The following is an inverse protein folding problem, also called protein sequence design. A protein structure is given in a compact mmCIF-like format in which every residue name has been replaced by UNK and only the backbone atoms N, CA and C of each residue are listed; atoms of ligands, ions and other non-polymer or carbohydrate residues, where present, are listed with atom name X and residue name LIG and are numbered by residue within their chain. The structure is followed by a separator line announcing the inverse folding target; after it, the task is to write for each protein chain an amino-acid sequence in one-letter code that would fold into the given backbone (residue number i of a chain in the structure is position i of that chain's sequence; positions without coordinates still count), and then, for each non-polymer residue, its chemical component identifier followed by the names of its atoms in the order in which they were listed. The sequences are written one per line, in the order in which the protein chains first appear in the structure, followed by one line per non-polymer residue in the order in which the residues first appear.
data_IF_294451883231
#
_entry.id   IF_294451883231
#
_cell.length_a   1.000
_cell.length_b   1.000
_cell.length_c   1.000
_cell.angle_alpha   90.00
_cell.angle_beta   90.00
_cell.angle_gamma   90.00
#
_symmetry.space_group_name_H-M   'P 1'
#
loop_
_entity.id
_entity.type
_entity.pdbx_description
1 polymer ?
#
# COMPACT_ATOMS: atom_id res chain seq x y z
N UNK A 1 6.51 29.17 39.90
CA UNK A 1 7.40 29.13 41.68
C UNK A 1 8.43 29.21 41.20
N UNK A 2 9.06 30.77 41.32
CA UNK A 2 10.27 30.87 41.58
C UNK A 2 10.68 31.12 43.11
N UNK A 3 12.06 30.59 42.75
CA UNK A 3 12.71 30.98 44.73
C UNK A 3 14.41 31.02 43.29
N UNK A 4 14.86 32.52 43.24
CA UNK A 4 15.76 32.99 44.50
C UNK A 4 16.62 32.41 45.06
N UNK A 5 17.56 32.02 44.74
CA UNK A 5 18.94 31.79 45.29
C UNK A 5 19.91 33.15 45.17
N UNK A 6 19.97 33.56 46.61
CA UNK A 6 20.52 34.83 46.70
C UNK A 6 21.54 34.94 47.03
N UNK A 7 22.47 35.96 46.18
CA UNK A 7 23.37 36.27 46.40
C UNK A 7 23.75 36.69 47.43
N UNK A 8 24.76 36.13 48.47
CA UNK A 8 25.43 36.31 50.08
C UNK A 8 26.49 37.31 49.25
N UNK A 9 26.80 37.84 48.75
CA UNK A 9 27.96 39.19 49.26
C UNK A 9 28.05 39.12 50.64
N UNK A 10 28.95 39.04 51.06
CA UNK A 10 29.57 39.23 52.55
C UNK A 10 30.63 40.05 52.40
N UNK A 11 31.24 40.95 52.92
CA UNK A 11 32.55 41.82 52.19
C UNK A 11 33.14 41.23 53.84
N UNK A 12 34.62 40.38 52.85
CA UNK A 12 35.43 39.82 53.86
C UNK A 12 36.12 41.03 54.79
N UNK A 13 36.32 41.51 55.61
CA UNK A 13 36.88 42.07 56.64
C UNK A 13 38.36 42.10 56.42
N UNK A 14 39.07 43.11 56.07
CA UNK A 14 40.78 43.39 56.71
C UNK A 14 40.77 42.58 57.71
N UNK A 15 41.28 41.22 57.63
CA UNK A 15 42.34 40.77 58.94
C UNK A 15 43.50 40.85 58.84
N UNK A 16 44.10 41.99 58.86
CA UNK A 16 45.05 42.91 59.23
C UNK A 16 45.51 42.86 60.52
N UNK A 17 45.34 41.75 61.20
CA UNK A 17 45.53 41.92 62.86
C UNK A 17 46.28 40.16 63.20
N UNK A 18 47.83 40.01 63.55
CA UNK A 18 48.53 39.93 64.47
C UNK A 18 49.89 39.31 64.02
N UNK A 19 49.79 39.00 62.67
CA UNK A 19 50.95 38.10 62.06
C UNK A 19 51.66 39.58 61.29
N UNK A 20 50.72 40.53 60.62
CA UNK A 20 51.79 41.72 60.42
C UNK A 20 52.31 42.78 61.47
N UNK A 21 51.76 42.98 63.09
CA UNK A 21 52.46 43.52 63.84
C UNK A 21 53.06 42.50 64.36
N UNK A 22 53.44 41.81 64.16
CA UNK A 22 54.66 40.47 64.55
C UNK A 22 55.70 40.59 63.89
N UNK A 23 54.97 40.71 62.51
CA UNK A 23 56.46 41.00 60.87
C UNK A 23 57.00 42.88 61.22
N UNK A 24 55.75 43.79 61.69
CA UNK A 24 56.68 44.73 61.40
C UNK A 24 57.41 44.96 63.08
N UNK A 25 57.11 44.67 64.48
CA UNK A 25 57.96 44.40 65.26
C UNK A 25 59.04 44.20 64.82
N UNK A 26 59.52 42.91 64.31
CA UNK A 26 60.81 42.34 64.32
C UNK A 26 61.32 43.52 62.86
N UNK A 27 60.53 43.72 61.80
CA UNK A 27 60.89 44.73 60.81
C UNK A 27 61.77 46.10 61.86
N UNK A 28 61.07 46.73 63.11
CA UNK A 28 60.67 47.82 63.91
C UNK A 28 62.49 47.47 64.70
N UNK A 29 62.34 46.24 65.05
CA UNK A 29 63.67 45.55 65.85
C UNK A 29 65.07 45.55 65.38
N UNK A 30 64.62 45.21 64.19
CA UNK A 30 66.21 45.19 63.19
C UNK A 30 66.56 46.35 62.97
N UNK A 31 65.70 47.77 62.39
CA UNK A 31 66.03 48.73 62.13
C UNK A 31 66.59 49.54 63.56
N UNK A 32 65.92 49.54 64.65
CA UNK A 32 66.59 49.97 65.47
C UNK A 32 67.97 49.16 65.78
N UNK A 33 68.25 48.31 65.60
CA UNK A 33 69.71 47.29 65.64
C UNK A 33 70.72 48.48 64.55
N UNK A 34 70.40 48.38 63.29
CA UNK A 34 70.45 48.88 62.13
C UNK A 34 71.50 50.34 62.09
N UNK A 35 70.32 50.75 63.02
CA UNK A 35 70.42 52.76 63.02
C UNK A 35 71.91 52.65 64.72
N UNK A 36 71.38 52.03 65.66
CA UNK A 36 72.22 51.52 66.79
C UNK A 36 73.52 51.12 66.10
N UNK A 37 73.54 50.41 65.05
CA UNK A 37 74.51 49.75 64.46
C UNK A 37 75.31 51.13 63.39
N UNK A 38 74.48 52.12 62.67
CA UNK A 38 74.97 53.11 62.33
C UNK A 38 75.09 54.37 63.28
N UNK A 39 75.07 54.15 64.38
CA UNK A 39 75.50 55.29 65.14
C UNK A 39 76.79 55.13 65.58
N UNK A 40 76.65 53.70 65.96
CA UNK A 40 78.55 53.05 66.58
C UNK A 40 79.71 52.92 65.17
N UNK A 41 79.03 53.20 63.94
CA UNK A 41 79.85 53.79 62.69
C UNK A 41 80.49 55.08 62.68
N UNK A 42 79.09 55.72 62.89
CA UNK A 42 79.95 57.07 63.35
C UNK A 42 80.32 57.65 64.53
N UNK A 43 80.35 56.99 65.55
CA UNK A 43 81.55 57.39 66.92
C UNK A 43 83.05 56.46 66.68
N UNK A 44 83.53 55.62 65.91
CA UNK A 44 84.11 54.74 65.88
C UNK A 44 84.99 55.09 64.48
N UNK A 45 86.57 55.60 64.60
CA UNK A 45 87.29 55.25 62.97
C UNK A 45 87.41 53.54 62.85
N UNK A 46 86.28 53.55 61.72
CA UNK A 46 86.06 51.96 60.96
C UNK A 46 87.22 51.69 59.53
N UNK A 47 88.15 50.78 60.26
CA UNK A 47 88.84 50.61 59.05
C UNK A 47 88.38 49.79 57.29
N UNK A 48 88.21 50.57 56.09
CA UNK A 48 88.00 50.02 55.24
C UNK A 48 88.94 49.13 54.83
N UNK A 49 88.91 47.59 55.21
CA UNK A 49 89.77 46.57 53.94
C UNK A 49 88.73 45.27 54.00
N UNK A 50 89.37 45.14 52.49
CA UNK A 50 88.33 43.98 51.72
C UNK A 50 88.59 42.81 52.05
N UNK A 51 87.25 41.73 52.06
CA UNK A 51 87.28 39.84 51.33
C UNK A 51 88.07 39.54 51.74
N UNK A 52 87.64 38.39 52.88
CA UNK A 52 87.97 36.87 52.33
C UNK A 52 86.89 35.81 52.82
N UNK A 53 87.34 35.16 51.83
CA UNK A 53 85.95 34.14 51.14
C UNK A 53 85.58 32.57 52.16
N UNK A 54 84.74 32.37 52.32
CA UNK A 54 84.43 31.59 53.20
C UNK A 54 83.17 30.94 51.54
N UNK A 55 83.66 29.76 51.29
CA UNK A 55 82.57 28.70 50.28
C UNK A 55 81.37 28.38 51.57
N UNK A 56 80.07 28.94 51.04
CA UNK A 56 78.56 28.51 52.12
C UNK A 56 78.05 27.72 50.65
N UNK A 57 77.70 26.73 51.26
CA UNK A 57 76.85 25.62 50.93
C UNK A 57 75.43 25.89 50.41
N UNK A 58 75.15 26.16 49.32
CA UNK A 58 74.00 27.08 49.28
C UNK A 58 72.60 26.33 49.73
N UNK A 59 71.73 27.38 49.98
CA UNK A 59 70.26 26.96 50.67
C UNK A 59 68.87 25.68 50.03
N UNK A 60 69.70 25.54 48.83
CA UNK A 60 68.77 24.50 48.13
C UNK A 60 69.63 23.52 48.63
N UNK A 61 70.81 23.13 49.11
CA UNK A 61 71.48 21.58 49.55
C UNK A 61 70.98 22.07 50.61
N UNK A 62 70.94 22.83 51.69
CA UNK A 62 70.43 22.51 52.97
C UNK A 62 68.98 22.40 53.24
N UNK A 63 68.34 23.14 52.73
CA UNK A 63 66.43 22.78 52.70
C UNK A 63 66.60 21.23 51.74
N UNK A 64 67.17 20.94 50.57
CA UNK A 64 67.04 19.08 50.32
C UNK A 64 67.49 18.53 51.52
N UNK A 65 68.70 18.82 52.36
CA UNK A 65 69.01 17.72 53.29
C UNK A 65 67.80 17.49 54.41
N UNK A 66 67.30 18.43 54.64
CA UNK A 66 65.93 17.85 55.73
C UNK A 66 64.66 17.44 54.89
N UNK A 67 64.55 17.87 53.86
CA UNK A 67 63.66 17.10 53.22
C UNK A 67 63.77 15.65 53.10
N UNK A 68 64.76 14.99 53.02
CA UNK A 68 65.27 13.76 52.71
C UNK A 68 65.72 13.32 54.19
N UNK A 69 65.01 14.31 55.47
CA UNK A 69 64.70 13.19 56.69
C UNK A 69 63.76 13.73 57.60
N UNK A 70 62.89 14.21 56.67
CA UNK A 70 61.73 14.21 57.14
C UNK A 70 60.38 13.90 56.20
N UNK A 71 60.69 12.46 55.75
CA UNK A 71 59.66 11.47 54.86
C UNK A 71 58.18 12.03 55.10
N UNK A 72 57.59 12.15 54.00
CA UNK A 72 55.94 12.10 54.16
C UNK A 72 55.49 12.57 55.35
N UNK A 73 54.43 13.48 55.38
CA UNK A 73 53.23 13.76 55.86
C UNK A 73 52.86 15.31 55.18
N UNK A 74 51.94 14.81 54.38
CA UNK A 74 50.77 16.20 54.43
C UNK A 74 49.97 16.47 55.49
N UNK A 75 50.77 17.65 55.58
CA UNK A 75 49.90 18.42 57.00
C UNK A 75 50.07 19.90 56.71
N UNK A 76 49.52 20.51 56.98
CA UNK A 76 49.52 22.51 57.70
C UNK A 76 50.70 22.59 58.10
N UNK A 77 51.49 22.77 57.89
CA UNK A 77 52.75 23.40 58.79
C UNK A 77 52.92 25.42 58.26
N UNK A 78 51.88 25.34 59.63
CA UNK A 78 52.39 26.75 60.39
C UNK A 78 53.50 27.11 61.16
N UNK A 79 54.37 27.32 60.98
CA UNK A 79 55.88 27.28 62.28
C UNK A 79 55.51 28.15 62.99
N UNK A 80 54.52 28.04 64.00
CA UNK A 80 54.03 28.37 65.38
C UNK A 80 55.61 28.56 66.03
N UNK A 81 56.77 28.04 66.04
CA UNK A 81 57.77 28.29 66.74
C UNK A 81 59.02 28.91 65.71
N UNK A 82 59.33 30.11 66.20
CA UNK A 82 60.39 31.24 66.26
C UNK A 82 61.57 30.73 67.10
N UNK A 83 60.89 29.83 67.94
CA UNK A 83 62.33 29.59 68.72
C UNK A 83 63.95 29.21 68.60
N UNK A 84 63.84 28.66 67.23
CA UNK A 84 65.03 28.78 66.79
C UNK A 84 65.78 29.60 65.73
N UNK A 85 64.76 30.78 65.68
CA UNK A 85 65.15 32.23 65.80
C UNK A 85 65.62 32.95 66.71
N UNK A 86 64.86 32.74 67.63
CA UNK A 86 64.91 33.70 69.29
C UNK A 86 66.43 32.50 69.85
N UNK A 87 66.54 31.57 69.79
CA UNK A 87 67.46 30.62 70.45
C UNK A 87 69.34 31.23 69.09
N UNK A 88 68.67 31.11 68.07
CA UNK A 88 69.96 31.68 67.21
C UNK A 88 70.52 33.44 67.41
N UNK A 89 69.37 33.50 67.57
CA UNK A 89 69.78 35.54 68.21
C UNK A 89 69.97 36.00 69.45
N UNK A 90 69.97 34.86 70.43
CA UNK A 90 70.37 34.97 71.73
C UNK A 90 71.68 34.77 71.96
N UNK A 91 72.33 33.37 71.05
CA UNK A 91 73.53 32.66 70.67
C UNK A 91 74.79 33.42 69.99
N UNK A 92 73.71 34.85 69.07
CA UNK A 92 74.45 35.56 68.32
C UNK A 92 75.08 36.49 69.58
N UNK A 93 74.26 37.14 70.21
CA UNK A 93 74.13 38.00 71.35
C UNK A 93 75.07 38.18 72.63
N UNK A 94 75.05 36.85 72.92
CA UNK A 94 76.47 36.41 73.51
C UNK A 94 77.94 35.75 72.98
N UNK A 95 77.76 35.60 71.41
CA UNK A 95 79.23 35.38 70.98
C UNK A 95 79.62 36.52 70.76
N UNK A 96 78.48 38.23 70.47
CA UNK A 96 79.13 39.40 69.86
C UNK A 96 79.89 40.15 70.86
N UNK A 97 79.75 39.60 72.44
CA UNK A 97 80.41 40.45 73.60
C UNK A 97 81.71 39.70 73.84
N UNK A 98 81.92 38.95 73.23
CA UNK A 98 83.57 38.46 73.01
C UNK A 98 84.31 38.54 71.66
N UNK A 99 85.30 39.65 71.97
CA UNK A 99 86.57 39.99 70.80
C UNK A 99 86.31 39.82 69.45
N UNK A 100 86.40 40.82 68.60
CA UNK A 100 86.97 40.34 67.29
C UNK A 100 86.51 39.83 66.29
N UNK A 101 85.50 39.89 65.93
CA UNK A 101 84.36 38.78 64.91
C UNK A 101 83.96 39.27 64.38
N UNK A 102 84.81 40.62 63.43
CA UNK A 102 83.54 40.98 62.51
C UNK A 102 83.43 40.76 60.94
N UNK A 103 84.80 40.15 60.83
CA UNK A 103 84.42 39.47 59.40
C UNK A 103 83.89 38.11 59.28
N UNK A 104 83.62 37.56 60.32
CA UNK A 104 82.44 36.54 60.31
C UNK A 104 81.00 36.94 59.85
N UNK A 105 81.39 38.19 60.67
CA UNK A 105 79.66 38.62 60.99
C UNK A 105 79.24 39.58 59.28
N UNK A 106 80.36 40.13 58.64
CA UNK A 106 80.27 40.90 57.86
C UNK A 106 79.77 39.71 56.34
N UNK A 107 80.81 38.82 56.24
CA UNK A 107 80.17 37.20 55.71
C UNK A 107 78.79 36.71 55.76
N UNK A 108 78.40 36.33 57.17
CA UNK A 108 77.14 36.05 57.07
C UNK A 108 76.07 37.33 56.30
N UNK A 109 76.26 38.94 56.59
CA UNK A 109 75.42 39.80 55.85
C UNK A 109 75.73 39.54 54.70
N UNK A 110 76.55 39.00 54.27
CA UNK A 110 76.75 38.95 52.78
C UNK A 110 75.87 37.94 52.35
N UNK A 111 76.05 36.72 52.83
CA UNK A 111 75.26 35.32 52.72
C UNK A 111 73.85 35.98 52.74
N UNK A 112 73.19 36.39 53.73
CA UNK A 112 71.86 36.62 54.26
C UNK A 112 71.14 37.38 53.05
N UNK A 113 71.80 38.68 52.38
CA UNK A 113 72.28 39.19 51.34
C UNK A 113 71.80 38.70 49.57
N UNK A 114 72.67 37.55 50.02
CA UNK A 114 72.24 36.79 48.99
C UNK A 114 71.19 35.92 49.14
N UNK A 115 70.98 35.54 49.83
CA UNK A 115 69.69 34.65 49.95
C UNK A 115 68.48 35.48 50.00
N UNK A 116 68.06 36.43 50.40
CA UNK A 116 67.44 37.28 49.92
C UNK A 116 67.44 37.34 48.50
N UNK A 117 68.28 37.62 47.88
CA UNK A 117 68.29 37.55 46.23
C UNK A 117 67.54 36.67 45.98
N UNK A 118 68.39 34.90 45.97
CA UNK A 118 67.47 34.21 45.88
C UNK A 118 66.23 33.74 46.00
N UNK A 119 65.93 33.86 47.16
CA UNK A 119 64.55 33.93 47.41
C UNK A 119 63.75 34.78 46.53
N UNK A 120 64.12 36.37 46.36
CA UNK A 120 62.98 37.04 45.57
C UNK A 120 63.08 36.75 43.78
N UNK A 121 64.55 36.01 43.94
CA UNK A 121 64.33 35.60 42.77
C UNK A 121 63.14 34.44 41.84
N UNK A 122 63.83 32.82 42.75
CA UNK A 122 62.59 32.07 42.84
C UNK A 122 61.06 32.12 43.36
N UNK A 123 61.21 33.20 44.33
CA UNK A 123 59.31 34.07 44.46
C UNK A 123 59.27 34.29 43.05
N UNK A 124 59.83 35.27 42.24
CA UNK A 124 59.53 35.55 41.10
C UNK A 124 59.49 34.78 39.57
N UNK A 125 60.24 33.57 39.88
CA UNK A 125 59.88 32.30 38.58
C UNK A 125 58.32 31.69 39.00
N UNK A 126 58.80 31.41 40.40
CA UNK A 126 57.53 30.51 40.77
C UNK A 126 55.85 31.89 40.28
N UNK A 127 56.17 32.67 40.76
CA UNK A 127 54.90 33.27 39.79
C UNK A 127 54.44 33.81 38.91
N UNK A 128 55.40 33.49 37.78
CA UNK A 128 55.65 33.29 36.73
C UNK A 128 55.33 31.98 35.97
N UNK A 129 55.41 30.52 36.94
CA UNK A 129 54.91 29.84 36.83
C UNK A 129 53.69 29.23 36.99
N UNK A 130 53.22 29.79 37.82
CA UNK A 130 51.61 30.51 38.35
C UNK A 130 50.82 30.90 37.72
N UNK A 131 51.43 31.75 36.71
CA UNK A 131 50.48 32.48 35.87
C UNK A 131 50.11 31.64 34.43
N UNK A 132 51.46 30.76 34.52
CA UNK A 132 51.13 30.03 33.13
C UNK A 132 50.50 28.75 33.32
N UNK A 133 50.36 28.23 34.68
CA UNK A 133 49.60 27.37 35.02
C UNK A 133 48.07 27.74 34.73
N UNK A 134 47.68 28.46 35.25
CA UNK A 134 46.24 29.60 35.22
C UNK A 134 45.62 29.66 34.11
N UNK A 135 46.49 30.15 33.00
CA UNK A 135 46.58 30.21 31.48
C UNK A 135 46.31 28.47 31.09
N UNK A 136 47.13 27.60 31.33
CA UNK A 136 46.51 26.08 30.74
C UNK A 136 45.02 26.22 31.46
N UNK A 137 44.83 25.72 32.69
CA UNK A 137 43.49 25.32 33.71
C UNK A 137 42.41 26.71 32.12
N UNK A 138 42.68 27.81 32.62
CA UNK A 138 41.94 28.50 31.70
C UNK A 138 41.37 27.86 30.44
N UNK A 139 42.41 27.78 29.74
CA UNK A 139 41.99 27.05 28.30
C UNK A 139 41.73 26.01 28.22
N UNK A 140 42.03 24.93 29.24
CA UNK A 140 41.40 23.63 29.31
C UNK A 140 39.87 23.73 29.55
N UNK A 141 39.52 24.69 30.72
CA UNK A 141 38.20 25.28 31.23
C UNK A 141 37.32 25.30 30.03
N UNK A 142 37.79 26.30 29.38
CA UNK A 142 37.35 27.13 28.10
C UNK A 142 36.99 26.44 26.99
N UNK A 143 37.97 25.35 26.92
CA UNK A 143 37.95 24.38 25.86
C UNK A 143 36.82 23.31 26.29
N UNK A 144 36.19 22.50 27.19
CA UNK A 144 35.48 22.10 27.96
C UNK A 144 34.01 22.66 28.10
N UNK A 145 34.15 23.73 28.19
CA UNK A 145 32.08 25.00 27.84
C UNK A 145 32.10 24.59 26.54
N UNK A 146 33.44 24.94 25.71
CA UNK A 146 32.79 25.16 23.99
C UNK A 146 32.56 23.53 23.46
N UNK A 147 32.85 22.19 24.27
CA UNK A 147 32.34 21.08 23.81
C UNK A 147 31.32 20.43 24.32
N UNK A 148 30.94 20.90 26.01
CA UNK A 148 29.42 20.93 26.59
C UNK A 148 28.87 21.62 25.82
N UNK A 149 28.98 22.96 25.35
CA UNK A 149 28.39 23.84 24.34
C UNK A 149 27.74 23.30 22.94
N UNK A 150 28.55 23.00 22.06
CA UNK A 150 28.35 22.07 21.00
C UNK A 150 27.42 20.87 20.79
N UNK A 151 28.11 20.14 22.20
CA UNK A 151 26.53 19.30 22.43
C UNK A 151 25.17 18.83 22.97
N UNK A 152 25.40 20.41 23.62
CA UNK A 152 24.42 20.50 23.87
C UNK A 152 23.30 21.57 22.82
N UNK A 153 23.89 22.15 21.90
CA UNK A 153 23.16 22.57 20.70
C UNK A 153 22.98 21.64 19.75
N UNK A 154 24.00 20.34 19.54
CA UNK A 154 23.76 19.62 18.81
C UNK A 154 22.17 18.12 18.97
N UNK A 155 22.59 18.00 20.35
CA UNK A 155 21.43 17.31 20.72
C UNK A 155 20.09 17.88 20.64
N UNK A 156 19.79 19.55 21.34
CA UNK A 156 18.73 20.12 20.91
C UNK A 156 18.52 20.22 19.33
N UNK A 157 19.53 19.92 18.53
CA UNK A 157 18.86 20.07 17.04
C UNK A 157 18.39 18.65 16.64
N UNK A 158 19.01 17.69 17.60
CA UNK A 158 18.66 16.70 16.92
C UNK A 158 17.30 16.02 17.99
N UNK A 159 17.49 16.65 18.85
CA UNK A 159 15.58 16.60 19.26
C UNK A 159 14.31 17.41 18.92
N UNK A 160 14.71 18.18 18.11
CA UNK A 160 14.30 19.17 16.78
C UNK A 160 13.59 18.08 16.00
N UNK A 161 14.82 18.00 15.03
CA UNK A 161 14.12 16.71 14.19
C UNK A 161 13.97 15.90 14.29
N UNK A 162 13.85 15.06 15.30
CA UNK A 162 12.97 13.80 16.01
C UNK A 162 11.71 14.48 16.19
N UNK A 163 11.35 15.61 16.92
CA UNK A 163 10.28 16.04 16.71
C UNK A 163 9.16 16.22 15.46
N UNK A 164 10.02 16.86 14.73
CA UNK A 164 9.72 16.95 13.01
C UNK A 164 9.34 16.16 12.08
N UNK A 165 10.53 14.87 12.64
CA UNK A 165 10.07 13.46 11.73
C UNK A 165 8.71 12.97 12.51
N UNK A 166 8.78 12.71 14.09
CA UNK A 166 7.10 12.21 14.47
C UNK A 166 6.06 12.97 14.31
N UNK A 167 5.95 14.11 14.27
CA UNK A 167 5.14 14.32 13.00
C UNK A 167 4.75 14.72 11.76
N UNK A 168 5.48 14.58 10.94
CA UNK A 168 5.39 14.09 9.39
C UNK A 168 4.67 12.46 9.28
N UNK A 169 5.15 11.85 10.52
CA UNK A 169 5.25 10.13 10.64
C UNK A 169 3.38 10.22 10.76
N UNK A 170 3.35 10.93 11.42
CA UNK A 170 1.99 11.23 12.27
C UNK A 170 0.88 11.63 11.46
N UNK A 171 1.48 12.60 10.75
CA UNK A 171 0.36 13.25 9.35
C UNK A 171 0.56 12.05 8.30
N UNK A 172 1.24 11.61 8.14
CA UNK A 172 1.31 10.65 6.61
C UNK A 172 0.69 9.00 7.11
N UNK A 173 0.42 8.50 8.31
CA UNK A 173 -0.25 7.78 8.96
C UNK A 173 -1.27 7.99 8.76
N UNK A 174 -2.01 9.26 9.23
CA UNK A 174 -3.67 9.58 9.62
C UNK A 174 -3.74 9.75 7.89
N UNK A 175 -3.25 10.25 6.74
CA UNK A 175 -3.25 9.98 5.77
C UNK A 175 -3.66 8.80 5.20
N UNK A 176 -2.63 7.81 5.18
CA UNK A 176 -2.88 6.04 4.96
C UNK A 176 -4.26 5.67 5.42
N UNK A 177 -4.58 5.74 6.75
CA UNK A 177 -5.89 5.32 7.30
C UNK A 177 -7.21 5.59 6.78
N UNK A 178 -7.07 7.09 7.14
CA UNK A 178 -8.18 7.50 5.48
C UNK A 178 -8.01 7.12 4.09
N UNK A 179 -7.31 6.82 3.79
CA UNK A 179 -7.20 5.95 2.48
C UNK A 179 -7.16 4.68 2.41
N UNK A 180 -7.03 3.94 3.33
CA UNK A 180 -7.67 2.38 3.85
C UNK A 180 -9.38 2.54 3.82
N UNK A 181 -9.41 3.18 5.06
CA UNK A 181 -10.77 3.58 5.41
C UNK A 181 -11.78 4.01 4.01
N UNK A 182 -11.19 4.39 3.00
CA UNK A 182 -12.09 4.89 1.30
C UNK A 182 -12.09 3.40 1.00
N UNK A 183 -10.87 3.17 0.82
CA UNK A 183 -10.39 2.24 -0.15
C UNK A 183 -11.32 0.66 0.39
N UNK A 184 -11.62 0.15 1.96
CA UNK A 184 -12.50 -0.47 2.57
C UNK A 184 -14.12 -0.38 2.08
N UNK A 185 -14.41 0.84 1.74
CA UNK A 185 -15.86 1.59 1.66
C UNK A 185 -16.26 1.18 0.40
N UNK A 186 -14.95 1.58 -0.55
CA UNK A 186 -15.32 1.28 -2.04
C UNK A 186 -15.46 -0.08 -2.33
N UNK A 187 -14.69 -0.45 -1.94
CA UNK A 187 -14.89 -2.40 -1.56
C UNK A 187 -16.25 -2.73 -1.34
N UNK A 188 -16.52 -2.40 -0.43
CA UNK A 188 -18.24 -3.13 0.17
C UNK A 188 -18.67 -2.11 -0.61
N UNK A 189 -19.07 -1.28 -1.14
CA UNK A 189 -19.94 -0.48 -2.59
C UNK A 189 -20.26 -1.31 -3.41
N UNK A 190 -18.91 -1.96 -4.06
CA UNK A 190 -18.71 -2.80 -5.26
C UNK A 190 -19.13 -3.87 -4.89
N UNK A 191 -19.08 -4.84 -4.06
CA UNK A 191 -19.66 -5.90 -3.78
C UNK A 191 -21.06 -5.79 -3.44
N UNK A 192 -21.17 -4.92 -2.98
CA UNK A 192 -23.23 -4.49 -2.90
C UNK A 192 -23.63 -4.17 -4.37
N UNK A 193 -22.76 -3.64 -5.06
CA UNK A 193 -23.03 -3.48 -6.93
C UNK A 193 -22.86 -4.51 -7.37
N UNK A 194 -22.19 -5.43 -7.21
CA UNK A 194 -22.08 -6.65 -8.07
C UNK A 194 -23.05 -7.73 -7.19
N UNK A 195 -23.69 -7.43 -6.12
CA UNK A 195 -24.89 -8.17 -6.28
C UNK A 195 -25.79 -8.07 -6.16
N UNK A 196 -26.46 -6.84 -6.40
CA UNK A 196 -27.47 -6.27 -6.97
C UNK A 196 -27.44 -6.59 -8.54
N UNK A 197 -26.59 -6.47 -9.34
CA UNK A 197 -26.38 -6.79 -10.82
C UNK A 197 -26.41 -8.52 -10.81
N UNK A 198 -25.89 -9.08 -10.19
CA UNK A 198 -26.04 -10.66 -9.94
C UNK A 198 -27.44 -11.23 -10.16
N UNK A 199 -28.85 -10.49 -8.83
CA UNK A 199 -29.64 -10.58 -8.69
C UNK A 199 -30.61 -9.59 -9.84
N UNK A 200 -30.44 -9.07 -10.47
CA UNK A 200 -30.64 -8.32 -12.04
C UNK A 200 -30.68 -9.56 -13.02
N UNK A 201 -29.85 -9.93 -13.53
CA UNK A 201 -29.36 -11.24 -14.43
C UNK A 201 -30.18 -12.22 -14.24
N UNK A 202 -30.27 -12.57 -13.38
CA UNK A 202 -31.02 -13.78 -12.43
C UNK A 202 -32.39 -13.77 -12.64
N UNK A 203 -32.66 -12.56 -12.37
CA UNK A 203 -34.37 -12.21 -12.67
C UNK A 203 -34.73 -11.71 -14.13
N UNK A 204 -33.98 -11.59 -14.85
CA UNK A 204 -33.67 -11.79 -16.69
C UNK A 204 -33.56 -13.34 -17.37
N UNK A 205 -32.85 -13.78 -15.98
CA UNK A 205 -32.57 -15.58 -17.05
C UNK A 205 -34.17 -16.00 -16.60
N UNK A 206 -34.32 -16.16 -15.24
CA UNK A 206 -35.61 -16.75 -15.06
C UNK A 206 -37.02 -15.89 -16.10
N UNK A 207 -37.25 -15.30 -16.49
CA UNK A 207 -38.04 -14.42 -17.00
C UNK A 207 -37.78 -14.90 -18.56
N UNK A 208 -36.56 -15.04 -19.07
CA UNK A 208 -36.03 -15.59 -20.33
C UNK A 208 -36.53 -16.96 -20.83
N UNK A 209 -36.29 -18.00 -19.10
CA UNK A 209 -36.64 -19.35 -19.08
C UNK A 209 -38.51 -19.49 -19.35
N UNK A 210 -38.71 -18.78 -18.66
CA UNK A 210 -40.54 -18.48 -18.70
C UNK A 210 -40.81 -17.90 -20.13
N UNK A 211 -40.16 -17.35 -20.47
CA UNK A 211 -40.67 -16.97 -22.25
C UNK A 211 -40.47 -17.86 -22.77
N UNK A 212 -39.76 -18.83 -22.75
CA UNK A 212 -38.56 -19.90 -23.40
C UNK A 212 -40.18 -21.26 -22.90
N UNK A 213 -39.97 -21.76 -22.11
CA UNK A 213 -41.67 -22.59 -21.82
C UNK A 213 -42.79 -22.27 -22.52
N UNK A 214 -43.08 -20.77 -22.08
CA UNK A 214 -44.16 -20.58 -23.01
C UNK A 214 -44.29 -20.84 -24.64
N UNK A 215 -43.21 -20.19 -25.01
CA UNK A 215 -42.87 -20.46 -26.64
C UNK A 215 -43.25 -22.02 -26.78
N UNK A 216 -42.09 -23.02 -26.06
CA UNK A 216 -42.13 -24.29 -26.55
C UNK A 216 -43.73 -24.89 -26.22
N UNK A 217 -44.58 -24.70 -25.18
CA UNK A 217 -45.91 -25.05 -24.56
C UNK A 217 -46.59 -24.71 -26.37
N UNK A 218 -46.77 -23.62 -26.68
CA UNK A 218 -47.54 -22.73 -27.76
C UNK A 218 -47.06 -23.56 -29.15
N UNK A 219 -45.87 -23.72 -29.36
CA UNK A 219 -44.98 -24.47 -30.33
C UNK A 219 -45.57 -25.70 -30.61
N UNK A 220 -46.00 -26.12 -29.38
CA UNK A 220 -46.26 -27.99 -29.06
C UNK A 220 -47.82 -28.44 -29.52
N UNK A 221 -48.73 -27.17 -28.69
CA UNK A 221 -50.47 -26.88 -29.16
C UNK A 221 -50.30 -27.13 -30.44
N UNK A 222 -49.25 -26.19 -31.47
CA UNK A 222 -49.37 -25.59 -32.56
C UNK A 222 -49.19 -26.75 -33.35
N UNK A 223 -48.04 -27.75 -33.27
CA UNK A 223 -47.74 -28.87 -34.11
C UNK A 223 -48.81 -30.08 -33.58
N UNK A 224 -49.39 -29.95 -32.93
CA UNK A 224 -50.69 -31.23 -32.28
C UNK A 224 -51.84 -30.46 -33.10
N UNK A 225 -52.11 -29.48 -33.13
CA UNK A 225 -53.15 -28.68 -34.15
C UNK A 225 -53.48 -28.73 -35.71
N UNK A 226 -52.01 -28.96 -36.03
CA UNK A 226 -51.47 -29.17 -37.50
C UNK A 226 -51.42 -30.38 -37.87
N UNK A 227 -50.75 -31.65 -36.47
CA UNK A 227 -50.80 -33.12 -37.13
C UNK A 227 -52.49 -33.49 -37.18
N UNK A 228 -53.35 -32.66 -36.33
CA UNK A 228 -54.48 -32.98 -36.55
C UNK A 228 -55.40 -32.77 -37.91
N UNK A 229 -55.14 -31.56 -38.22
CA UNK A 229 -55.41 -31.25 -39.43
C UNK A 229 -55.10 -32.09 -41.11
N UNK A 230 -53.46 -32.29 -40.53
CA UNK A 230 -53.28 -33.08 -41.26
C UNK A 230 -53.22 -34.68 -42.03
N UNK A 231 -53.74 -35.07 -40.54
CA UNK A 231 -54.49 -36.30 -40.32
C UNK A 231 -56.60 -36.27 -41.34
N UNK A 232 -57.10 -35.19 -40.76
CA UNK A 232 -58.61 -34.76 -41.43
C UNK A 232 -57.91 -34.66 -42.70
N UNK A 233 -57.53 -33.78 -43.61
CA UNK A 233 -56.81 -33.86 -44.80
C UNK A 233 -56.50 -35.18 -45.77
N UNK A 234 -55.58 -35.57 -45.06
CA UNK A 234 -55.11 -37.35 -45.90
C UNK A 234 -56.72 -38.25 -45.50
N UNK A 235 -57.61 -38.63 -44.44
CA UNK A 235 -59.07 -39.06 -44.70
C UNK A 235 -59.59 -38.45 -45.92
N UNK A 236 -59.60 -37.49 -45.98
CA UNK A 236 -60.78 -36.42 -46.87
C UNK A 236 -59.73 -36.91 -48.37
N UNK A 237 -58.35 -36.84 -48.49
CA UNK A 237 -57.88 -37.31 -49.92
C UNK A 237 -58.40 -39.12 -50.14
N UNK A 238 -58.43 -39.88 -49.23
CA UNK A 238 -58.49 -41.42 -48.83
C UNK A 238 -60.38 -41.01 -49.33
N UNK A 239 -60.39 -40.79 -49.07
CA UNK A 239 -62.27 -40.89 -49.37
C UNK A 239 -62.76 -40.49 -50.91
N UNK A 240 -61.89 -39.22 -51.61
CA UNK A 240 -62.26 -38.62 -52.94
C UNK A 240 -61.23 -39.74 -53.51
N UNK A 241 -60.10 -40.27 -53.22
CA UNK A 241 -59.71 -41.26 -53.95
C UNK A 241 -60.49 -42.90 -53.83
N UNK A 242 -61.04 -42.92 -52.84
CA UNK A 242 -62.57 -43.94 -52.92
C UNK A 242 -63.59 -43.78 -53.81
N UNK A 243 -64.24 -42.75 -53.94
CA UNK A 243 -65.13 -41.77 -54.78
C UNK A 243 -64.87 -42.16 -56.01
N UNK A 244 -63.66 -41.11 -56.16
CA UNK A 244 -63.01 -41.39 -57.79
C UNK A 244 -62.96 -42.91 -58.30
N UNK A 245 -62.67 -44.20 -57.79
CA UNK A 245 -62.66 -45.66 -58.03
C UNK A 245 -63.99 -45.64 -58.08
N UNK A 246 -64.88 -45.60 -57.13
CA UNK A 246 -66.35 -46.00 -57.47
C UNK A 246 -67.28 -45.37 -58.80
N UNK A 247 -67.03 -44.26 -59.19
CA UNK A 247 -67.35 -43.45 -59.99
C UNK A 247 -66.72 -43.97 -61.50
N UNK A 248 -65.70 -44.54 -61.39
CA UNK A 248 -64.70 -44.94 -62.19
C UNK A 248 -65.72 -46.36 -62.91
N UNK A 249 -65.66 -47.37 -61.81
CA UNK A 249 -66.52 -48.35 -61.85
C UNK A 249 -67.97 -48.65 -62.25
N UNK A 250 -68.81 -47.67 -61.80
CA UNK A 250 -69.88 -47.31 -62.06
C UNK A 250 -69.98 -47.10 -63.69
N UNK A 251 -69.04 -45.98 -64.08
CA UNK A 251 -69.17 -45.69 -65.53
C UNK A 251 -68.71 -46.13 -66.45
N UNK A 252 -68.22 -47.60 -66.15
CA UNK A 252 -67.77 -48.61 -66.83
C UNK A 252 -68.95 -49.49 -66.96
N UNK A 253 -69.62 -49.93 -65.90
CA UNK A 253 -71.28 -50.38 -66.00
C UNK A 253 -72.14 -49.71 -66.52
N UNK A 254 -72.53 -48.27 -66.47
CA UNK A 254 -73.44 -47.51 -67.58
C UNK A 254 -72.85 -47.94 -68.88
N UNK A 255 -71.85 -47.81 -69.40
CA UNK A 255 -70.64 -47.66 -70.43
C UNK A 255 -71.34 -49.12 -71.22
N UNK A 256 -71.14 -50.40 -70.63
CA UNK A 256 -71.64 -51.62 -71.20
C UNK A 256 -72.66 -51.78 -71.11
N UNK A 257 -73.62 -51.45 -70.17
CA UNK A 257 -74.97 -51.54 -70.46
C UNK A 257 -75.27 -50.62 -71.33
N UNK A 258 -74.97 -49.26 -72.36
CA UNK A 258 -75.38 -48.80 -72.89
C UNK A 258 -74.82 -49.57 -74.54
N UNK A 259 -73.57 -49.83 -74.47
CA UNK A 259 -73.44 -51.17 -75.28
C UNK A 259 -74.07 -52.58 -75.49
N UNK A 260 -74.16 -52.65 -74.62
CA UNK A 260 -75.25 -54.29 -74.44
C UNK A 260 -76.66 -53.51 -75.43
N UNK A 261 -77.44 -52.47 -74.98
CA UNK A 261 -78.38 -52.06 -75.31
C UNK A 261 -78.39 -51.57 -76.35
N UNK A 262 -77.42 -51.18 -77.38
CA UNK A 262 -77.30 -50.99 -78.64
C UNK A 262 -77.01 -52.27 -79.71
N UNK A 263 -76.34 -52.91 -79.10
CA UNK A 263 -76.29 -54.34 -79.67
C UNK A 263 -77.29 -55.20 -79.65
N UNK A 264 -78.42 -55.16 -78.03
CA UNK A 264 -79.77 -55.64 -78.18
C UNK A 264 -80.33 -54.80 -79.52
N UNK A 265 -80.65 -53.87 -79.92
CA UNK A 265 -81.55 -53.00 -80.57
C UNK A 265 -81.10 -53.27 -81.64
N UNK A 266 -79.71 -53.71 -82.30
CA UNK A 266 -79.18 -53.82 -83.16
C UNK A 266 -79.75 -55.09 -83.70
N UNK A 267 -79.43 -55.61 -83.01
CA UNK A 267 -80.06 -57.40 -83.06
C UNK A 267 -81.27 -57.61 -83.00
N UNK A 268 -82.41 -56.95 -82.59
CA UNK A 268 -83.90 -56.53 -83.05
C UNK A 268 -84.04 -55.76 -84.42
N UNK A 269 -83.25 -55.24 -84.65
CA UNK A 269 -83.72 -54.84 -86.05
C UNK A 269 -83.22 -55.37 -87.24
N UNK A 270 -82.00 -56.23 -86.84
CA UNK A 270 -81.84 -57.28 -87.91
C UNK A 270 -82.70 -58.55 -88.00
N UNK A 271 -83.50 -59.19 -86.92
CA UNK A 271 -84.57 -60.00 -86.93
C UNK A 271 -85.50 -59.06 -87.57
N UNK A 272 -85.92 -58.08 -86.98
CA UNK A 272 -86.60 -57.34 -87.63
C UNK A 272 -87.15 -57.29 -89.19
N UNK A 273 -85.71 -57.12 -89.79
CA UNK A 273 -85.85 -56.83 -91.45
C UNK A 273 -85.49 -58.28 -91.46
N UNK A 274 -85.08 -59.11 -91.13
CA UNK A 274 -85.50 -60.66 -91.66
C UNK A 274 -86.58 -61.27 -91.64
N UNK A 275 -87.53 -60.97 -90.80
CA UNK A 275 -88.78 -61.12 -90.62
C UNK A 275 -89.39 -60.33 -92.05
N UNK A 276 -89.45 -59.48 -91.73
CA UNK A 276 -90.20 -58.34 -93.46
C UNK A 276 -89.46 -59.14 -94.49
N UNK A 277 -88.05 -59.10 -94.53
CA UNK A 277 -87.62 -59.79 -95.78
C UNK A 277 -89.01 -61.53 -96.39
N UNK A 278 -88.41 -62.44 -95.08
CA UNK A 278 -89.22 -63.61 -94.76
C UNK A 278 -90.86 -63.61 -95.48
N UNK A 279 -91.51 -62.38 -94.17
CA UNK A 279 -93.00 -62.01 -95.38
C UNK A 279 -92.77 -61.87 -96.40
N UNK A 280 -92.17 -60.81 -97.44
CA UNK A 280 -92.50 -60.85 -98.84
C UNK A 280 -92.10 -61.52 -99.24
N UNK A 281 -91.16 -62.78 -98.92
CA UNK A 281 -90.81 -63.88 -99.66
C UNK A 281 -92.13 -64.98 -99.58
N UNK A 282 -92.49 -64.84 -98.62
CA UNK A 282 -93.90 -66.23 -98.34
C UNK A 282 -95.07 -65.12 -99.01
N UNK A 283 -95.39 -63.95 -99.44
CA UNK A 283 -95.95 -63.68 -99.97
C UNK A 283 -96.36 -63.30 -101.30
N UNK A 284 -94.93 -63.38 -101.84
CA UNK A 284 -94.07 -63.41 -103.54
C UNK A 284 -94.90 -64.99 -103.67
N UNK A 285 -94.49 -66.00 -102.60
CA UNK A 285 -94.48 -67.42 -103.15
C UNK A 285 -95.99 -67.73 -103.22
N UNK A 286 -96.90 -67.15 -102.15
CA UNK A 286 -98.29 -67.31 -102.59
C UNK A 286 -98.97 -66.75 -103.38
N UNK A 287 -98.28 -65.82 -103.63
CA UNK A 287 -99.29 -64.62 -105.06
C UNK A 287 -98.76 -65.99 -106.75
N UNK A 288 -97.40 -66.04 -106.29
CA UNK A 288 -96.75 -67.24 -107.39
C UNK A 288 -97.64 -68.02 -107.38
N UNK A 289 -97.93 -68.83 -106.02
CA UNK A 289 -98.84 -70.06 -106.27
C UNK A 289 -99.95 -70.13 -106.76
N UNK A 290 -101.18 -68.93 -106.46
CA UNK A 290 -102.01 -68.66 -106.69
C UNK A 290 -102.01 -68.27 -108.75
N UNK A 291 -100.89 -67.72 -109.13
CA UNK A 291 -101.06 -67.32 -110.68
C UNK A 291 -100.46 -68.73 -111.21
N UNK A 292 -99.90 -69.21 -110.85
CA UNK A 292 -99.43 -70.49 -111.59
C UNK A 292 -100.15 -71.68 -111.61
N UNK A 293 -101.60 -71.44 -110.61
CA UNK A 293 -102.35 -72.39 -110.37
C UNK A 293 -101.68 -73.88 -109.28
N UNK A 294 -100.55 -73.56 -108.68
CA UNK A 294 -100.10 -74.68 -108.11
C UNK A 294 -100.94 -75.17 -106.88
N UNK A 295 -101.29 -76.74 -106.43
CA UNK A 295 -102.10 -76.95 -105.44
C UNK A 295 -103.80 -76.78 -105.79
N UNK A 296 -104.39 -76.14 -104.88
CA UNK A 296 -105.38 -75.94 -104.27
C UNK A 296 -106.14 -74.87 -105.30
N UNK A 297 -105.57 -74.11 -105.93
CA UNK A 297 -105.69 -72.64 -106.89
C UNK A 297 -105.93 -72.71 -108.34
N UNK A 298 -105.43 -74.23 -108.82
CA UNK A 298 -105.82 -75.35 -110.63
C UNK A 298 -107.25 -75.11 -110.82
N UNK A 299 -107.23 -73.23 -111.63
CA UNK A 299 -108.48 -73.76 -112.30
C UNK A 299 -108.62 -74.55 -112.93
N UNK A 300 -109.79 -75.31 -112.88
CA UNK A 300 -111.05 -76.65 -113.96
C UNK A 300 -111.02 -75.72 -115.22
N UNK A 301 -110.34 -76.06 -116.31
CA UNK A 301 -110.89 -76.09 -117.57
C UNK A 301 -112.67 -76.29 -117.70
N UNK A 302 -113.78 -75.54 -117.70
CA UNK A 302 -115.06 -75.64 -118.11
C UNK A 302 -115.29 -75.24 -119.18
N UNK A 303 -116.16 -76.15 -120.25
CA UNK A 303 -116.39 -76.52 -121.70
C UNK A 303 -117.52 -75.26 -121.64
N UNK A 304 -117.52 -74.41 -122.80
CA UNK A 304 -118.60 -73.49 -123.22
C UNK A 304 -119.50 -73.87 -124.02
N UNK A 305 -120.80 -73.93 -123.72
CA UNK A 305 -122.21 -74.39 -125.18
C UNK A 305 -122.93 -73.18 -124.27
N UNK A 306 -123.53 -72.60 -125.77
CA UNK A 306 -124.25 -71.53 -126.26
C UNK A 306 -125.41 -70.59 -125.50
N UNK A 307 -125.30 -69.66 -125.12
CA UNK A 307 -126.12 -68.92 -125.49
C UNK A 307 -127.86 -68.53 -125.21
N UNK A 308 -128.00 -67.42 -124.72
CA UNK A 308 -129.12 -66.52 -125.01
C UNK A 308 -129.03 -65.38 -123.83
N UNK A 309 -128.90 -64.45 -124.13
CA UNK A 309 -129.65 -63.32 -124.36
C UNK A 309 -130.95 -62.56 -123.90
N UNK A 310 -131.09 -61.51 -123.01
CA UNK A 310 -131.70 -60.22 -122.70
C UNK A 310 -131.08 -59.47 -121.34
N UNK A 311 -131.01 -58.44 -121.51
CA UNK A 311 -131.50 -57.20 -121.72
C UNK A 311 -131.42 -56.45 -120.26
N UNK A 312 -131.35 -54.70 -121.18
CA UNK A 312 -131.35 -53.62 -120.25
C UNK A 312 -130.73 -53.04 -119.27
N UNK A 313 -130.37 -52.13 -118.83
CA UNK A 313 -130.09 -50.67 -119.36
C UNK A 313 -129.32 -49.68 -118.23
N UNK A 314 -128.46 -48.96 -118.80
CA UNK A 314 -129.03 -47.46 -118.27
C UNK A 314 -128.18 -46.76 -116.52
N UNK A 315 -127.23 -46.45 -116.51
CA UNK A 315 -127.01 -45.28 -116.34
C UNK A 315 -127.56 -44.17 -115.20
N UNK A 316 -126.94 -43.83 -114.35
CA UNK A 316 -126.26 -42.38 -114.08
C UNK A 316 -125.17 -42.30 -113.84
#
# INVERSE_FOLDING_TARGET
MSTEDQFQNVPQSEQHTSQDLSTEMCISVLQEMVDLLLILKSIGHWPDIDSDILEYDTLEQRFKKEIYQHGNASGSLCPQNFSFITLFCTNLLEELKCERIYLKFSNLITTIQKMQLDEELLLSETCKKEVYVKKLQNFYIQSEIKINYLKSWENSKLEMQDIIFSKLIEEKTEVIKTMEAKINQDIRVHKEIENAMSQIIQGFEERVEEWKNKYYEKSKEMNEKLDVLQTKQNKQLEIIANYKELYAKRQQEIDDYKKHKIEQERLRLEKEEKNKKATTIQAWWRGVMVRKGFGKFRKKKEKKGKKKSTDKKEKK
#
